data_IF_064862773949
#
_entry.id   IF_064862773949
#
_cell.length_a   1.000
_cell.length_b   1.000
_cell.length_c   1.000
_cell.angle_alpha   90.00
_cell.angle_beta   90.00
_cell.angle_gamma   90.00
#
_symmetry.space_group_name_H-M   'P 1'
#
loop_
_entity.id
_entity.type
_entity.pdbx_description
1 polymer ?
#
# COMPACT_ATOMS: atom_id res chain seq x y z
N UNK A 1 10.29 -42.21 -24.89
CA UNK A 1 9.81 -40.90 -24.92
C UNK A 1 10.14 -40.18 -23.33
N UNK A 2 11.25 -39.54 -23.28
CA UNK A 2 11.40 -38.77 -21.59
C UNK A 2 9.57 -37.84 -21.35
N UNK A 3 8.82 -37.96 -20.43
CA UNK A 3 8.02 -37.17 -20.35
C UNK A 3 8.87 -35.38 -19.81
N UNK A 4 8.39 -34.66 -20.59
CA UNK A 4 8.80 -33.17 -20.21
C UNK A 4 7.86 -32.35 -19.56
N UNK A 5 8.38 -32.57 -18.29
CA UNK A 5 7.79 -31.83 -16.57
C UNK A 5 7.55 -30.32 -17.34
N UNK A 6 5.87 -30.17 -18.50
CA UNK A 6 5.30 -28.98 -18.75
C UNK A 6 4.48 -28.69 -17.67
N UNK A 7 5.05 -28.14 -16.26
CA UNK A 7 4.21 -27.66 -15.36
C UNK A 7 4.41 -26.82 -14.50
N UNK A 8 3.86 -25.26 -15.08
CA UNK A 8 4.36 -23.74 -14.71
C UNK A 8 4.65 -24.28 -13.07
N UNK A 9 5.12 -24.36 -12.14
CA UNK A 9 5.31 -24.25 -10.89
C UNK A 9 3.92 -23.30 -10.40
N UNK A 10 3.11 -23.34 -9.50
CA UNK A 10 2.16 -22.83 -9.06
C UNK A 10 2.53 -21.43 -8.65
N UNK A 11 2.28 -20.14 -8.96
CA UNK A 11 3.03 -19.59 -8.86
C UNK A 11 2.80 -18.97 -7.28
N UNK A 12 3.80 -18.74 -6.39
CA UNK A 12 3.77 -18.58 -4.79
C UNK A 12 2.85 -17.88 -4.36
N UNK A 13 2.25 -18.13 -3.65
CA UNK A 13 1.18 -16.83 -3.04
C UNK A 13 1.35 -15.59 -3.06
N UNK A 14 0.39 -14.75 -3.09
CA UNK A 14 0.81 -13.45 -3.31
C UNK A 14 0.51 -12.81 -1.86
N UNK A 15 2.08 -12.65 -1.41
CA UNK A 15 1.86 -12.05 0.25
C UNK A 15 1.90 -10.75 0.71
N UNK A 16 1.49 -10.00 1.72
CA UNK A 16 1.89 -8.69 2.32
C UNK A 16 3.07 -8.22 1.71
N UNK A 17 4.49 -8.64 1.79
CA UNK A 17 5.77 -8.56 1.12
C UNK A 17 5.55 -8.34 -0.24
N UNK A 18 5.20 -9.04 -1.25
CA UNK A 18 4.77 -8.54 -2.43
C UNK A 18 3.76 -7.58 -2.55
N UNK A 19 2.78 -7.08 -1.92
CA UNK A 19 2.01 -5.55 -1.77
C UNK A 19 3.16 -4.38 -1.34
N UNK A 20 3.60 -4.77 -0.76
CA UNK A 20 4.53 -3.24 -0.49
C UNK A 20 5.91 -3.26 -1.26
N UNK A 21 5.86 -4.14 -2.40
CA UNK A 21 6.71 -4.00 -3.37
C UNK A 21 5.82 -3.24 -4.64
N UNK A 22 4.92 -3.09 -4.46
CA UNK A 22 3.48 -2.70 -5.45
C UNK A 22 3.89 -1.23 -5.17
N UNK A 23 3.63 -0.44 -3.68
CA UNK A 23 3.76 0.72 -3.35
C UNK A 23 4.89 0.81 -3.57
N UNK A 24 5.90 0.53 -3.42
CA UNK A 24 7.70 0.62 -3.67
C UNK A 24 7.69 0.97 -5.14
N UNK A 25 7.36 0.00 -6.12
CA UNK A 25 7.26 0.55 -7.34
C UNK A 25 6.70 1.65 -7.81
N UNK A 26 5.56 1.79 -7.36
CA UNK A 26 4.60 3.37 -7.66
C UNK A 26 5.86 4.36 -6.91
N UNK A 27 6.11 4.48 -5.69
CA UNK A 27 6.87 5.37 -5.20
C UNK A 27 8.33 5.65 -6.12
N UNK A 28 9.02 4.73 -6.81
CA UNK A 28 9.98 4.59 -7.64
C UNK A 28 9.99 6.04 -8.81
N UNK A 29 8.18 6.10 -9.10
CA UNK A 29 8.58 6.89 -10.18
C UNK A 29 8.79 8.38 -9.80
N UNK A 30 8.71 8.28 -8.66
CA UNK A 30 9.52 9.71 -8.35
C UNK A 30 10.60 9.98 -7.28
N UNK A 31 10.88 8.79 -6.55
CA UNK A 31 12.10 8.90 -5.87
C UNK A 31 12.98 7.02 -6.40
N UNK A 32 13.46 6.92 -7.29
CA UNK A 32 14.13 5.63 -7.55
C UNK A 32 14.93 5.19 -6.82
N UNK A 33 16.09 6.10 -6.26
CA UNK A 33 17.49 5.49 -5.48
C UNK A 33 17.17 5.40 -3.95
N UNK A 34 16.02 5.79 -3.38
CA UNK A 34 15.35 5.59 -2.26
C UNK A 34 14.78 4.32 -2.17
N UNK A 35 13.94 3.94 -2.86
CA UNK A 35 13.40 3.02 -3.52
C UNK A 35 14.53 1.53 -3.80
N UNK A 36 15.72 2.20 -4.08
CA UNK A 36 16.86 0.64 -4.41
C UNK A 36 17.10 0.48 -3.19
N UNK A 37 17.44 1.44 -2.19
CA UNK A 37 17.68 1.07 -1.13
C UNK A 37 16.71 0.39 0.02
N UNK A 38 15.91 0.77 -0.16
CA UNK A 38 14.77 0.32 0.98
C UNK A 38 14.36 -1.24 -0.16
N UNK A 39 14.77 -1.67 -1.03
CA UNK A 39 14.43 -2.99 -1.72
C UNK A 39 15.86 -4.01 -1.28
N UNK A 40 16.92 -3.10 -0.84
CA UNK A 40 17.91 -3.64 -0.53
C UNK A 40 18.30 -4.07 0.76
N UNK A 41 17.35 -3.48 1.65
CA UNK A 41 17.02 -3.81 3.05
C UNK A 41 16.09 -5.12 3.08
N UNK A 42 15.13 -4.71 2.20
CA UNK A 42 14.56 -6.23 2.37
C UNK A 42 15.11 -7.53 1.62
N UNK A 43 16.24 -7.08 0.76
CA UNK A 43 16.83 -8.75 0.55
C UNK A 43 15.93 -8.90 -0.95
N UNK A 44 15.58 -8.11 -1.52
CA UNK A 44 14.62 -8.46 -2.89
C UNK A 44 15.45 -7.84 -3.82
N UNK A 45 14.69 -8.79 -5.33
CA UNK A 45 15.26 -8.41 -7.09
C UNK A 45 14.68 -7.34 -7.29
N UNK A 46 15.00 -6.09 -8.13
CA UNK A 46 14.84 -5.62 -8.67
C UNK A 46 13.12 -6.30 -9.51
N UNK A 47 13.34 -7.32 -10.21
CA UNK A 47 12.78 -8.38 -10.83
C UNK A 47 11.78 -8.83 -10.22
N UNK A 48 12.42 -9.44 -8.78
CA UNK A 48 10.74 -9.49 -7.40
C UNK A 48 9.81 -8.63 -7.81
N UNK A 49 10.26 -7.41 -7.70
CA UNK A 49 9.33 -6.13 -7.48
C UNK A 49 8.20 -6.27 -8.87
N UNK A 50 9.31 -6.06 -10.05
CA UNK A 50 8.57 -5.84 -11.31
C UNK A 50 7.32 -6.71 -11.57
N UNK A 51 7.60 -8.21 -10.98
CA UNK A 51 6.83 -9.86 -11.35
C UNK A 51 5.24 -9.46 -9.81
N UNK A 52 5.59 -8.78 -8.69
CA UNK A 52 4.53 -8.18 -8.06
C UNK A 52 3.67 -7.40 -8.51
N UNK A 53 4.58 -6.45 -9.18
CA UNK A 53 3.75 -5.58 -10.07
C UNK A 53 2.90 -6.50 -10.99
N UNK A 54 3.56 -6.27 -11.72
CA UNK A 54 2.48 -7.30 -12.77
C UNK A 54 1.10 -8.09 -12.12
N UNK A 55 1.57 -8.93 -11.18
CA UNK A 55 0.60 -10.09 -10.53
C UNK A 55 -0.12 -9.16 -9.98
N UNK A 56 0.10 -8.12 -9.69
CA UNK A 56 -1.38 -6.71 -8.80
C UNK A 56 -2.27 -6.40 -9.30
N UNK A 57 -1.26 -5.84 -10.97
CA UNK A 57 -1.94 -5.32 -12.20
C UNK A 57 -3.02 -6.41 -13.21
N UNK A 58 -2.63 -7.50 -13.20
CA UNK A 58 -3.51 -8.85 -13.25
C UNK A 58 -4.66 -8.85 -12.59
N UNK A 59 -4.53 -8.86 -11.49
CA UNK A 59 -5.38 -8.98 -10.18
C UNK A 59 -6.19 -7.74 -10.24
N UNK A 60 -5.99 -6.56 -10.43
CA UNK A 60 -6.71 -5.20 -10.82
C UNK A 60 -7.65 -5.32 -11.71
N UNK A 61 -6.91 -5.86 -13.06
CA UNK A 61 -8.06 -5.41 -14.29
C UNK A 61 -8.57 -6.90 -14.44
N UNK A 62 -8.70 -7.96 -13.80
CA UNK A 62 -9.55 -9.22 -13.67
C UNK A 62 -11.34 -9.00 -14.13
N UNK A 63 -11.76 -9.54 -15.03
CA UNK A 63 -12.85 -9.05 -15.36
C UNK A 63 -14.04 -9.87 -14.28
N UNK A 64 -13.60 -10.57 -13.75
CA UNK A 64 -13.83 -10.99 -12.46
C UNK A 64 -13.70 -10.59 -10.76
N UNK A 65 -12.93 -9.63 -11.14
CA UNK A 65 -12.37 -8.88 -9.50
C UNK A 65 -13.44 -9.04 -9.21
N UNK A 66 -13.52 -9.35 -7.61
CA UNK A 66 -14.71 -9.18 -6.45
C UNK A 66 -14.20 -7.78 -6.18
N UNK A 67 -15.42 -7.09 -5.05
CA UNK A 67 -15.21 -5.74 -4.41
C UNK A 67 -14.08 -5.62 -4.33
N UNK A 68 -13.80 -4.50 -4.51
CA UNK A 68 -12.10 -4.26 -4.31
C UNK A 68 -11.17 -4.03 -2.68
N UNK A 69 -11.93 -3.93 -1.78
CA UNK A 69 -11.84 -4.07 -0.68
C UNK A 69 -11.40 -5.66 0.04
N UNK A 70 -12.15 -6.83 -1.09
CA UNK A 70 -12.00 -8.21 -0.98
C UNK A 70 -10.79 -8.41 -1.50
N UNK A 71 -10.18 -7.83 -2.02
CA UNK A 71 -8.61 -7.90 -2.63
C UNK A 71 -7.68 -7.41 -1.87
N UNK A 72 -8.07 -6.54 -0.93
CA UNK A 72 -6.71 -6.26 -0.11
C UNK A 72 -6.95 -7.40 1.34
N UNK A 73 -8.23 -7.56 1.57
CA UNK A 73 -8.61 -8.68 2.53
C UNK A 73 -7.58 -10.00 1.96
N UNK A 74 -7.75 -10.32 0.92
CA UNK A 74 -6.88 -11.83 0.65
C UNK A 74 -5.50 -11.87 0.11
N UNK A 75 -5.16 -10.15 0.13
CA UNK A 75 -3.72 -10.03 0.27
C UNK A 75 -3.07 -10.17 1.11
N UNK A 76 -3.75 -8.86 2.25
CA UNK A 76 -3.02 -8.06 3.91
C UNK A 76 -3.78 -9.49 4.82
N UNK A 77 -4.31 -10.15 4.56
CA UNK A 77 -5.56 -10.42 5.79
C UNK A 77 -6.21 -10.01 6.52
N UNK A 78 -6.63 -10.17 7.54
CA UNK A 78 -7.67 -9.34 8.71
C UNK A 78 -6.89 -8.06 8.92
N UNK A 79 -8.08 -7.03 8.43
CA UNK A 79 -7.09 -5.62 9.28
C UNK A 79 -6.53 -5.50 10.57
N UNK A 80 -5.81 -4.51 10.89
CA UNK A 80 -5.70 -4.37 12.16
C UNK A 80 -6.69 -3.64 13.30
N UNK A 81 -7.66 -2.88 12.36
CA UNK A 81 -8.52 -2.07 12.55
C UNK A 81 -9.15 -1.62 11.62
N UNK A 82 -10.63 -1.70 11.91
CA UNK A 82 -11.57 -0.62 11.60
C UNK A 82 -12.49 0.53 12.15
N UNK A 83 -12.53 1.23 11.55
CA UNK A 83 -13.38 2.76 11.92
C UNK A 83 -13.96 3.20 10.79
N UNK A 84 -15.17 3.58 11.53
CA UNK A 84 -16.39 4.41 10.86
C UNK A 84 -15.77 5.71 10.89
N UNK A 85 -16.09 6.57 9.68
CA UNK A 85 -15.53 7.99 9.50
C UNK A 85 -16.59 8.39 8.61
N UNK A 86 -17.34 9.56 9.10
CA UNK A 86 -18.21 10.93 8.66
C UNK A 86 -17.30 11.89 7.94
N UNK A 87 -17.33 11.70 6.48
CA UNK A 87 -17.02 12.83 5.78
C UNK A 87 -17.73 13.35 4.82
N UNK A 88 -17.94 14.98 5.57
CA UNK A 88 -19.19 15.95 5.01
C UNK A 88 -20.52 14.53 5.43
N UNK A 89 -21.26 14.81 4.60
CA UNK A 89 -22.99 13.98 4.72
C UNK A 89 -22.48 12.30 4.77
N UNK A 90 -21.14 11.70 4.00
CA UNK A 90 -21.06 10.32 3.64
C UNK A 90 -20.57 9.79 4.99
N UNK A 91 -21.09 8.33 5.04
CA UNK A 91 -20.82 7.63 6.23
C UNK A 91 -19.64 6.62 5.44
N UNK A 92 -18.21 6.65 5.75
CA UNK A 92 -16.95 5.71 5.28
C UNK A 92 -16.77 4.98 6.35
N UNK A 93 -16.31 3.87 5.86
CA UNK A 93 -15.05 3.04 6.61
C UNK A 93 -13.67 3.14 6.28
N UNK A 94 -12.77 3.05 7.53
CA UNK A 94 -11.66 3.00 7.42
C UNK A 94 -10.52 2.22 7.82
N UNK A 95 -10.09 0.96 6.80
CA UNK A 95 -9.62 0.05 6.82
C UNK A 95 -8.54 0.14 7.04
N UNK A 96 -7.51 -0.58 8.06
CA UNK A 96 -6.44 -0.48 8.53
C UNK A 96 -5.57 -1.38 8.82
N UNK A 97 -4.16 -1.80 7.50
CA UNK A 97 -3.21 -2.53 7.67
C UNK A 97 -1.92 -2.46 8.07
N UNK A 98 -0.86 -3.29 8.94
CA UNK A 98 0.25 -2.96 9.00
C UNK A 98 1.06 -3.46 7.50
N UNK A 99 1.90 -2.59 7.44
CA UNK A 99 2.93 -2.84 6.57
C UNK A 99 4.59 -3.00 7.22
N UNK A 100 4.62 -3.65 6.85
CA UNK A 100 5.89 -4.44 8.02
C UNK A 100 7.86 -3.27 7.40
N UNK A 101 7.62 -2.96 6.44
CA UNK A 101 8.46 -2.13 6.14
C UNK A 101 8.56 -0.70 6.37
N UNK A 102 7.33 -0.17 6.67
CA UNK A 102 7.34 1.49 7.38
C UNK A 102 6.46 0.97 9.26
N UNK A 103 7.06 0.86 10.02
CA UNK A 103 6.72 0.23 11.18
C UNK A 103 5.18 1.05 11.94
N UNK A 104 6.07 2.30 11.81
CA UNK A 104 5.18 3.65 12.26
C UNK A 104 3.72 3.73 11.36
N UNK A 105 3.54 3.35 9.99
CA UNK A 105 2.93 3.31 8.97
C UNK A 105 1.50 2.64 9.08
N UNK A 106 0.47 2.66 8.33
CA UNK A 106 -0.41 1.81 8.03
C UNK A 106 -1.21 1.69 6.31
N UNK A 107 -1.31 0.70 5.95
CA UNK A 107 -2.21 1.27 4.83
C UNK A 107 -3.53 0.96 5.01
N UNK A 108 -4.07 2.47 4.70
CA UNK A 108 -5.57 2.79 4.92
C UNK A 108 -6.34 2.20 3.57
N UNK A 109 -7.74 1.79 3.70
CA UNK A 109 -8.62 1.99 2.58
C UNK A 109 -9.39 2.06 3.14
N UNK A 110 -10.30 3.53 2.50
CA UNK A 110 -11.58 3.86 2.93
C UNK A 110 -12.45 3.85 1.68
N UNK A 111 -13.65 2.95 2.22
CA UNK A 111 -14.48 2.23 1.64
C UNK A 111 -15.76 3.26 1.53
N UNK A 112 -16.70 3.52 1.09
CA UNK A 112 -17.95 3.91 1.20
C UNK A 112 -19.61 2.70 1.46
N UNK A 113 -20.35 3.74 1.90
CA UNK A 113 -21.33 2.84 2.00
C UNK A 113 -22.01 1.73 0.54
N UNK A 114 -21.87 2.01 0.05
CA UNK A 114 -21.69 0.85 -1.27
C UNK A 114 -20.30 -0.01 -1.67
N UNK A 115 -19.49 -0.31 -1.17
CA UNK A 115 -18.24 -0.71 -0.87
C UNK A 115 -17.02 -0.62 -1.74
N UNK A 116 -17.41 0.90 -2.50
CA UNK A 116 -16.69 1.21 -3.26
C UNK A 116 -15.34 1.87 -2.87
N UNK A 117 -14.20 1.51 -2.89
CA UNK A 117 -13.20 2.23 -2.73
C UNK A 117 -12.67 3.41 -3.23
N UNK A 118 -12.78 4.32 -2.05
CA UNK A 118 -12.83 5.87 -2.32
C UNK A 118 -10.95 6.34 -2.15
N UNK A 119 -10.52 5.87 -1.45
CA UNK A 119 -9.14 6.33 -1.14
C UNK A 119 -8.12 5.19 -0.84
N UNK A 120 -7.44 4.84 -0.92
CA UNK A 120 -5.76 4.14 -0.12
C UNK A 120 -4.47 4.90 -0.54
N UNK A 121 -4.03 4.79 1.02
CA UNK A 121 -2.64 5.60 1.08
C UNK A 121 -2.35 5.09 2.26
N UNK A 122 -1.00 5.48 2.66
CA UNK A 122 -0.06 5.37 4.01
C UNK A 122 -0.58 6.22 4.89
N UNK A 123 -1.00 5.58 5.79
CA UNK A 123 -1.25 7.01 6.88
C UNK A 123 -0.69 6.45 8.58
N UNK A 124 -0.08 7.67 9.40
CA UNK A 124 0.44 7.12 10.63
C UNK A 124 -0.35 6.32 11.05
N UNK A 125 0.35 5.48 11.45
CA UNK A 125 -0.40 4.05 13.20
C UNK A 125 -0.69 5.09 14.29
N UNK A 126 -1.98 4.23 14.38
CA UNK A 126 -2.59 4.93 15.38
C UNK A 126 -1.75 4.59 16.99
N UNK A 127 -1.14 6.31 17.59
CA UNK A 127 -0.45 6.44 18.68
C UNK A 127 0.84 6.41 18.24
N UNK A 128 1.15 6.37 17.10
CA UNK A 128 2.65 6.71 16.75
C UNK A 128 2.52 8.18 16.42
N UNK A 129 4.27 8.64 16.84
CA UNK A 129 4.19 10.17 16.69
C UNK A 129 5.08 10.07 14.60
N UNK A 130 4.22 11.23 14.58
CA UNK A 130 4.72 11.82 13.17
C UNK A 130 5.61 12.77 12.98
N UNK A 131 6.19 12.89 12.10
CA UNK A 131 7.18 14.18 11.81
C UNK A 131 6.29 15.56 12.32
N UNK A 132 6.26 16.56 12.40
CA UNK A 132 6.54 18.19 12.48
C UNK A 132 7.43 18.89 11.42
N UNK A 133 7.10 18.91 10.16
CA UNK A 133 7.92 19.76 9.45
C UNK A 133 7.07 20.85 9.65
N UNK A 134 8.08 22.18 9.92
CA UNK A 134 7.58 23.36 9.91
C UNK A 134 7.87 24.53 8.99
N UNK A 135 8.91 23.73 7.96
CA UNK A 135 9.27 24.26 6.70
C UNK A 135 9.01 23.54 5.43
N UNK A 136 8.85 24.00 4.20
CA UNK A 136 8.71 22.79 3.07
C UNK A 136 9.95 22.40 2.71
N UNK A 137 11.35 22.82 3.09
CA UNK A 137 12.44 22.16 3.26
C UNK A 137 13.12 20.52 3.98
N UNK A 138 11.47 20.47 5.00
CA UNK A 138 11.33 19.49 5.98
C UNK A 138 10.83 18.43 5.39
N UNK A 139 10.04 18.92 4.49
CA UNK A 139 9.40 17.99 3.28
C UNK A 139 10.28 17.23 2.89
N UNK A 140 11.07 16.28 3.53
CA UNK A 140 11.66 15.18 2.33
C UNK A 140 11.06 14.17 1.70
N UNK A 141 11.16 13.27 1.03
CA UNK A 141 10.66 12.43 0.57
C UNK A 141 10.59 11.05 1.59
N UNK A 142 9.07 10.71 1.55
CA UNK A 142 8.79 9.68 2.53
C UNK A 142 9.01 9.87 4.06
N UNK A 143 9.27 11.31 4.41
CA UNK A 143 9.22 12.02 6.16
C UNK A 143 7.86 11.69 6.49
N UNK A 144 6.87 12.77 5.72
CA UNK A 144 5.65 13.10 5.98
C UNK A 144 4.51 11.62 5.32
N UNK A 145 3.37 11.90 5.62
CA UNK A 145 2.13 11.34 4.99
C UNK A 145 1.44 12.39 4.44
N UNK A 146 0.58 11.99 4.09
CA UNK A 146 -0.20 13.41 3.15
C UNK A 146 -1.21 14.15 4.16
N UNK A 147 -1.27 13.38 5.25
CA UNK A 147 -1.86 13.91 5.84
C UNK A 147 -1.74 15.30 6.88
N UNK A 148 -0.21 14.81 7.27
CA UNK A 148 1.14 15.60 8.18
C UNK A 148 0.91 16.69 7.38
N UNK A 149 1.55 16.79 6.18
CA UNK A 149 2.10 17.25 5.40
C UNK A 149 0.33 18.76 5.12
N UNK A 150 -0.58 18.58 5.22
CA UNK A 150 -1.67 18.80 4.66
C UNK A 150 -2.01 19.55 6.31
N UNK A 151 -2.16 19.02 7.54
CA UNK A 151 -2.25 19.46 8.40
C UNK A 151 -0.71 20.90 9.03
N UNK A 152 0.02 20.66 8.35
CA UNK A 152 0.88 21.28 8.49
C UNK A 152 1.66 22.70 7.74
N UNK A 153 0.46 22.83 6.96
CA UNK A 153 0.49 23.93 5.67
C UNK A 153 -0.73 24.30 5.57
N UNK A 154 -1.70 24.07 6.16
CA UNK A 154 -3.09 24.08 5.86
C UNK A 154 -3.23 25.49 5.71
N UNK A 155 -4.21 25.99 4.67
CA UNK A 155 -4.20 27.37 4.42
C UNK A 155 -4.87 28.42 5.37
N UNK A 156 -4.17 29.40 5.22
CA UNK A 156 -4.76 30.37 6.28
C UNK A 156 -6.14 31.00 6.07
#
# INVERSE_FOLDING_TARGET
MVPMPSGKRPASPFTPLDFQLVLLRRMADHNPDLVEEARHELGVSIADMREANKRWQAMVRSPRSRAPLSRYRSVLGEPESRSARRIGDLDCEAWLWPVPLWPGLRFEVLTAPNGAVWNEWLVRAPGAEGPEPRTLDDLTPWSCTVDEAARAFAPA
#
